data_IF_382505331185
#
_entry.id   IF_382505331185
#
_cell.length_a   1.000
_cell.length_b   1.000
_cell.length_c   1.000
_cell.angle_alpha   90.00
_cell.angle_beta   90.00
_cell.angle_gamma   90.00
#
_symmetry.space_group_name_H-M   'P 1'
#
loop_
_entity.id
_entity.type
_entity.pdbx_description
1 polymer ?
#
# COMPACT_ATOMS: atom_id res chain seq x y z
N UNK A 1 8.25 34.91 -12.47
CA UNK A 1 8.65 34.08 -13.48
C UNK A 1 7.04 34.37 -14.34
N UNK A 2 7.50 34.76 -15.49
CA UNK A 2 6.03 34.22 -16.62
C UNK A 2 6.07 33.08 -16.73
N UNK A 3 5.28 32.13 -16.24
CA UNK A 3 4.60 31.24 -16.74
C UNK A 3 4.22 30.47 -17.80
N UNK A 4 5.26 29.98 -19.09
CA UNK A 4 5.03 29.98 -20.28
C UNK A 4 3.68 29.60 -20.76
N UNK A 5 2.91 29.82 -21.50
CA UNK A 5 1.69 29.03 -21.77
C UNK A 5 1.74 27.46 -21.91
N UNK A 6 1.00 26.54 -21.24
CA UNK A 6 1.19 25.22 -21.68
C UNK A 6 0.88 24.80 -22.78
N UNK A 7 0.02 25.05 -23.57
CA UNK A 7 -0.74 25.02 -24.58
C UNK A 7 -0.24 25.58 -26.10
N UNK A 8 0.51 26.36 -25.88
CA UNK A 8 1.28 27.02 -26.83
C UNK A 8 2.77 25.79 -26.44
N UNK A 9 3.31 25.79 -25.72
CA UNK A 9 4.38 24.55 -25.93
C UNK A 9 3.99 23.01 -26.03
N UNK A 10 2.58 22.84 -25.66
CA UNK A 10 1.94 21.50 -26.25
C UNK A 10 2.05 21.63 -27.77
N UNK A 11 1.65 22.58 -28.23
CA UNK A 11 1.45 22.90 -29.99
C UNK A 11 3.14 22.70 -30.42
N UNK A 12 4.04 23.47 -29.75
CA UNK A 12 5.11 23.58 -30.32
C UNK A 12 6.00 21.70 -30.32
N UNK A 13 5.65 21.24 -29.32
CA UNK A 13 5.72 19.95 -29.16
C UNK A 13 5.35 18.19 -30.59
N UNK A 14 3.91 18.91 -30.51
CA UNK A 14 3.28 18.57 -31.58
C UNK A 14 3.66 18.44 -32.89
N UNK A 15 3.80 20.00 -33.14
CA UNK A 15 4.26 20.33 -34.30
C UNK A 15 5.84 19.58 -34.54
N UNK A 16 6.92 19.79 -33.68
CA UNK A 16 8.28 19.32 -33.83
C UNK A 16 8.38 17.61 -33.79
N UNK A 17 6.89 16.87 -32.93
CA UNK A 17 6.85 15.67 -33.63
C UNK A 17 6.32 14.95 -34.89
N UNK A 18 5.73 15.79 -35.91
CA UNK A 18 5.06 15.59 -36.61
C UNK A 18 6.22 16.05 -37.67
N UNK A 19 7.00 16.86 -37.93
CA UNK A 19 8.06 17.14 -38.56
C UNK A 19 9.03 15.96 -38.57
N UNK A 20 9.39 15.54 -37.51
CA UNK A 20 10.36 14.11 -37.17
C UNK A 20 9.67 13.30 -37.80
N UNK A 21 8.96 12.67 -37.72
CA UNK A 21 7.92 11.68 -38.55
C UNK A 21 8.09 11.91 -40.07
N UNK A 22 7.69 13.28 -40.97
CA UNK A 22 7.35 13.52 -42.28
C UNK A 22 8.90 13.01 -43.60
N UNK A 23 9.97 12.71 -42.97
CA UNK A 23 10.72 12.05 -44.09
C UNK A 23 11.52 12.86 -44.38
N UNK A 24 10.95 14.46 -44.68
CA UNK A 24 11.39 15.56 -44.98
C UNK A 24 12.60 16.66 -43.85
N UNK A 25 13.59 15.98 -43.65
CA UNK A 25 14.78 16.64 -43.02
C UNK A 25 15.44 17.63 -43.66
N UNK A 26 15.40 18.78 -43.79
CA UNK A 26 16.44 19.68 -44.51
C UNK A 26 17.15 20.42 -43.27
N UNK A 27 17.55 20.47 -42.01
CA UNK A 27 18.11 20.60 -40.53
C UNK A 27 17.76 19.80 -39.65
N UNK A 28 18.80 19.31 -39.11
CA UNK A 28 19.07 18.36 -38.27
C UNK A 28 18.99 16.63 -38.20
N UNK A 29 19.15 16.13 -37.42
CA UNK A 29 18.81 14.30 -37.34
C UNK A 29 17.89 14.48 -36.98
N UNK A 30 17.00 13.19 -37.26
CA UNK A 30 15.75 12.60 -37.25
C UNK A 30 15.66 12.51 -35.95
N UNK A 31 16.69 11.84 -34.97
CA UNK A 31 16.42 11.60 -33.64
C UNK A 31 16.51 12.98 -32.45
N UNK A 32 17.40 14.01 -33.04
CA UNK A 32 17.58 15.06 -32.53
C UNK A 32 16.09 15.89 -32.41
N UNK A 33 14.68 15.97 -33.51
CA UNK A 33 13.77 16.20 -33.81
C UNK A 33 12.69 15.57 -32.60
N UNK A 34 13.22 14.22 -32.46
CA UNK A 34 12.09 13.52 -30.97
C UNK A 34 12.84 13.75 -30.00
N UNK A 35 14.23 14.03 -29.46
CA UNK A 35 14.32 14.47 -28.48
C UNK A 35 13.93 15.96 -28.24
N UNK A 36 13.99 17.11 -29.11
CA UNK A 36 13.17 17.97 -29.00
C UNK A 36 11.45 17.74 -28.42
N UNK A 37 11.31 17.06 -28.99
CA UNK A 37 9.94 17.07 -29.44
C UNK A 37 9.48 16.58 -27.47
N UNK A 38 10.10 14.95 -27.04
CA UNK A 38 10.05 15.07 -25.76
C UNK A 38 9.97 16.07 -25.15
N UNK A 39 11.13 16.48 -25.02
CA UNK A 39 11.58 17.95 -24.15
C UNK A 39 10.90 19.16 -23.98
N UNK A 40 10.01 19.50 -25.23
CA UNK A 40 9.03 20.32 -25.11
C UNK A 40 7.72 19.73 -24.67
N UNK A 41 7.37 17.98 -24.45
CA UNK A 41 6.55 17.85 -24.21
C UNK A 41 6.36 17.85 -22.46
N UNK A 42 7.67 17.09 -22.10
CA UNK A 42 7.79 17.85 -20.47
C UNK A 42 8.00 19.22 -20.22
N UNK A 43 8.02 20.21 -21.14
CA UNK A 43 8.18 21.43 -20.27
C UNK A 43 6.76 21.72 -20.42
N UNK A 44 5.97 21.16 -21.50
CA UNK A 44 4.37 21.57 -21.12
C UNK A 44 3.92 20.73 -20.04
N UNK A 45 4.07 19.57 -19.79
CA UNK A 45 3.84 18.89 -18.14
C UNK A 45 3.87 19.39 -17.14
N UNK A 46 5.07 20.38 -17.27
CA UNK A 46 5.72 20.99 -16.10
C UNK A 46 4.25 22.14 -15.75
N UNK A 47 4.54 22.58 -17.12
CA UNK A 47 3.35 23.89 -17.42
C UNK A 47 1.65 24.24 -16.56
N UNK A 48 1.42 22.70 -16.92
CA UNK A 48 0.36 22.27 -16.56
C UNK A 48 0.29 21.98 -15.36
N UNK A 49 1.69 21.16 -14.56
CA UNK A 49 1.43 21.05 -13.59
C UNK A 49 1.18 21.88 -11.92
N UNK A 50 2.17 22.96 -12.60
CA UNK A 50 2.07 24.52 -12.12
C UNK A 50 0.56 24.80 -12.26
N UNK A 51 -0.19 24.99 -13.08
CA UNK A 51 -0.85 25.31 -13.18
C UNK A 51 -2.37 24.79 -12.40
N UNK A 52 -1.72 23.67 -11.54
CA UNK A 52 -3.01 22.57 -11.05
C UNK A 52 -3.83 21.73 -12.14
N UNK A 53 -3.84 21.83 -13.78
CA UNK A 53 -4.42 20.78 -14.89
C UNK A 53 -4.00 19.37 -14.57
N UNK A 54 -4.15 18.78 -13.82
CA UNK A 54 -3.26 17.10 -13.40
C UNK A 54 -3.57 16.74 -14.80
N UNK A 55 -4.49 16.64 -15.58
CA UNK A 55 -4.93 15.63 -16.25
C UNK A 55 -4.32 15.75 -17.68
N UNK A 56 -3.78 17.37 -18.00
CA UNK A 56 -3.60 17.60 -19.39
C UNK A 56 -1.97 17.92 -19.50
N UNK A 57 -1.65 17.47 -17.75
CA UNK A 57 -0.12 17.86 -17.01
C UNK A 57 0.33 15.82 -17.31
N UNK A 58 -0.24 15.01 -17.18
CA UNK A 58 -0.35 13.89 -17.28
C UNK A 58 0.07 13.04 -18.64
N UNK A 59 -1.39 13.36 -19.46
CA UNK A 59 -1.06 13.38 -20.84
C UNK A 59 0.14 13.92 -21.51
N UNK A 60 0.45 15.14 -21.05
CA UNK A 60 1.50 15.96 -22.11
C UNK A 60 2.93 14.89 -21.43
N UNK A 61 3.01 15.05 -20.20
CA UNK A 61 4.12 13.32 -20.01
C UNK A 61 4.43 11.79 -20.60
N UNK A 62 3.12 11.63 -20.75
CA UNK A 62 3.17 9.99 -21.65
C UNK A 62 2.82 10.25 -23.14
N UNK A 63 2.52 11.26 -23.67
CA UNK A 63 3.13 10.98 -24.89
C UNK A 63 4.97 11.74 -24.78
N UNK A 64 5.38 12.26 -24.39
CA UNK A 64 6.82 12.54 -24.10
C UNK A 64 7.61 10.98 -23.41
N UNK A 65 6.76 10.37 -22.70
CA UNK A 65 7.31 8.89 -22.61
C UNK A 65 7.30 7.83 -23.60
N UNK A 66 6.36 7.91 -24.55
CA UNK A 66 5.79 7.41 -25.65
C UNK A 66 6.98 7.34 -26.70
N UNK A 67 6.97 8.57 -27.09
CA UNK A 67 8.48 9.16 -27.90
C UNK A 67 9.97 8.55 -27.47
N UNK A 68 10.07 8.91 -26.43
CA UNK A 68 10.94 8.08 -25.65
C UNK A 68 11.72 6.52 -25.97
N UNK A 69 10.16 5.70 -25.53
CA UNK A 69 10.07 4.77 -25.84
C UNK A 69 10.28 4.13 -26.96
N UNK A 70 9.52 4.67 -28.09
CA UNK A 70 8.91 4.37 -29.60
C UNK A 70 9.97 5.05 -30.66
N UNK A 71 11.02 6.37 -30.47
CA UNK A 71 11.53 6.80 -31.47
C UNK A 71 13.22 6.98 -30.78
N UNK A 72 12.99 7.35 -29.83
CA UNK A 72 14.89 7.09 -29.27
C UNK A 72 15.33 5.81 -28.44
N UNK A 73 14.21 5.09 -28.39
CA UNK A 73 14.65 3.44 -27.57
C UNK A 73 15.53 3.94 -26.99
N UNK A 74 14.69 4.68 -25.71
CA UNK A 74 15.13 5.21 -24.30
C UNK A 74 14.10 4.78 -23.04
N UNK A 75 14.03 3.33 -22.93
CA UNK A 75 13.19 3.07 -21.92
C UNK A 75 13.31 3.22 -20.44
N UNK A 76 14.59 3.38 -19.95
CA UNK A 76 14.66 3.85 -18.41
C UNK A 76 14.34 5.57 -18.53
N UNK A 77 14.16 6.18 -19.31
CA UNK A 77 14.19 7.77 -19.31
C UNK A 77 12.49 7.73 -19.42
N UNK A 78 12.07 6.74 -20.62
CA UNK A 78 10.25 6.47 -20.74
C UNK A 78 9.26 6.08 -19.38
N UNK A 79 10.12 5.43 -18.62
CA UNK A 79 9.88 4.84 -16.84
C UNK A 79 10.57 5.85 -16.42
N UNK A 80 11.08 6.99 -16.60
CA UNK A 80 11.08 7.82 -15.65
C UNK A 80 10.07 8.96 -15.39
N UNK A 81 9.68 9.42 -16.91
CA UNK A 81 8.50 10.37 -17.47
C UNK A 81 7.36 9.87 -17.14
N UNK A 82 7.03 8.78 -16.97
CA UNK A 82 5.61 7.77 -16.60
C UNK A 82 5.49 8.06 -15.12
N UNK A 83 6.50 7.85 -14.45
CA UNK A 83 6.66 7.96 -12.46
C UNK A 83 6.28 9.58 -12.17
N UNK A 84 6.85 10.56 -13.28
CA UNK A 84 6.11 12.16 -13.16
C UNK A 84 4.52 12.02 -13.55
N UNK A 85 4.41 11.29 -14.51
CA UNK A 85 2.50 11.61 -14.66
C UNK A 85 2.14 10.58 -13.93
N UNK A 86 2.13 9.57 -13.52
CA UNK A 86 1.65 9.46 -11.98
C UNK A 86 1.55 10.49 -11.22
N UNK A 87 2.53 11.04 -10.64
CA UNK A 87 2.42 11.74 -9.34
C UNK A 87 1.29 13.22 -10.06
N UNK A 88 1.95 13.45 -11.58
CA UNK A 88 -0.08 14.13 -11.50
C UNK A 88 -1.11 14.04 -11.93
N UNK A 89 -1.21 13.09 -12.17
CA UNK A 89 -2.76 12.18 -12.16
C UNK A 89 -3.04 11.25 -11.32
N UNK A 90 -2.42 11.43 -9.84
CA UNK A 90 -2.57 10.79 -8.76
C UNK A 90 -3.91 11.29 -8.07
N UNK A 91 -4.26 12.18 -8.10
CA UNK A 91 -5.27 13.45 -7.62
C UNK A 91 -6.59 13.50 -8.57
N UNK A 92 -6.10 13.06 -10.08
CA UNK A 92 -7.09 13.71 -10.98
C UNK A 92 -8.04 12.73 -11.54
N UNK A 93 -7.40 11.94 -11.95
CA UNK A 93 -7.48 10.77 -12.68
C UNK A 93 -6.46 9.26 -11.77
N UNK A 94 -6.99 8.68 -10.99
CA UNK A 94 -6.22 7.80 -10.28
C UNK A 94 -5.68 6.60 -11.19
N UNK A 95 -6.87 6.12 -11.90
CA UNK A 95 -6.65 5.11 -12.80
C UNK A 95 -5.81 5.30 -13.84
N UNK A 96 -5.65 6.15 -14.21
CA UNK A 96 -4.88 6.57 -15.54
C UNK A 96 -3.44 6.41 -14.11
N UNK A 97 -3.60 7.16 -13.98
CA UNK A 97 -2.01 7.31 -12.96
C UNK A 97 -1.87 5.85 -12.36
N UNK A 98 -2.11 4.78 -11.67
CA UNK A 98 -1.85 3.40 -11.79
C UNK A 98 -1.64 2.75 -13.25
N UNK A 99 -1.74 3.02 -14.53
CA UNK A 99 -1.34 2.26 -16.08
C UNK A 99 -0.33 2.98 -15.54
N UNK A 100 0.04 4.60 -15.80
CA UNK A 100 1.44 4.64 -15.84
C UNK A 100 2.33 4.35 -14.96
N UNK A 101 1.93 3.56 -13.76
CA UNK A 101 3.13 3.54 -13.29
C UNK A 101 3.64 2.27 -13.20
N UNK A 102 2.35 1.29 -13.18
CA UNK A 102 2.51 -0.13 -13.39
C UNK A 102 3.55 -0.58 -14.85
N UNK A 103 3.10 0.41 -15.46
CA UNK A 103 4.34 0.57 -17.12
C UNK A 103 5.89 0.80 -16.63
N UNK A 104 5.87 1.52 -15.63
CA UNK A 104 7.33 1.78 -15.44
C UNK A 104 7.33 1.05 -14.51
N UNK A 105 6.50 0.24 -13.44
CA UNK A 105 7.19 -0.90 -12.26
C UNK A 105 7.43 -2.14 -13.29
N UNK A 106 6.80 -2.54 -14.45
CA UNK A 106 7.21 -3.47 -15.42
C UNK A 106 8.68 -3.11 -15.94
N UNK A 107 8.86 -2.15 -16.35
CA UNK A 107 9.84 -2.05 -16.49
C UNK A 107 11.25 -1.84 -15.44
N UNK A 108 11.33 -1.69 -14.44
CA UNK A 108 12.21 -1.43 -13.34
C UNK A 108 12.35 -2.83 -13.21
N UNK A 109 11.34 -4.45 -12.92
CA UNK A 109 11.09 -5.15 -12.67
C UNK A 109 11.99 -6.03 -13.79
N UNK A 110 12.05 -5.98 -15.13
CA UNK A 110 12.61 -6.25 -16.18
C UNK A 110 13.70 -6.43 -15.89
N UNK A 111 14.48 -5.34 -15.26
CA UNK A 111 15.57 -4.29 -15.28
C UNK A 111 16.74 -4.99 -14.18
N UNK A 112 15.50 -5.94 -13.27
CA UNK A 112 15.90 -6.48 -12.21
C UNK A 112 16.16 -5.26 -10.81
N UNK A 113 15.67 -4.44 -11.14
CA UNK A 113 15.60 -3.39 -9.84
C UNK A 113 14.34 -3.37 -9.23
N UNK A 114 14.43 -4.74 -8.55
CA UNK A 114 13.34 -4.77 -7.58
C UNK A 114 12.77 -4.01 -6.25
N UNK A 115 14.29 -2.74 -5.64
CA UNK A 115 14.20 -2.08 -4.47
C UNK A 115 13.25 -1.05 -5.33
N UNK A 116 13.44 -0.55 -6.44
CA UNK A 116 12.60 0.60 -6.99
C UNK A 116 11.03 0.31 -7.43
N UNK A 117 10.96 -1.06 -8.28
CA UNK A 117 9.97 -1.62 -8.68
C UNK A 117 8.77 -1.84 -7.16
N UNK A 118 9.70 -2.24 -6.16
CA UNK A 118 8.68 -2.24 -5.06
C UNK A 118 8.07 -0.94 -4.20
N UNK A 119 8.86 -0.01 -4.12
CA UNK A 119 9.06 1.37 -3.74
C UNK A 119 7.74 1.85 -4.76
N UNK A 120 7.65 1.67 -5.82
CA UNK A 120 6.37 1.91 -6.81
C UNK A 120 5.40 1.70 -6.64
N UNK A 121 5.41 0.53 -6.45
CA UNK A 121 3.88 -0.85 -6.41
C UNK A 121 3.63 -0.42 -4.88
N UNK A 122 4.32 0.06 -3.51
CA UNK A 122 3.76 0.54 -2.93
C UNK A 122 2.89 1.70 -3.10
N UNK A 123 3.17 2.97 -3.90
CA UNK A 123 2.81 3.72 -4.26
C UNK A 123 1.49 3.66 -5.30
N UNK A 124 1.02 2.44 -5.71
CA UNK A 124 0.10 2.29 -6.58
C UNK A 124 -0.64 1.65 -5.25
N UNK A 125 -0.04 0.68 -4.19
CA UNK A 125 -1.22 0.02 -3.19
C UNK A 125 -1.82 1.49 -2.32
N UNK A 126 -0.93 2.21 -2.22
CA UNK A 126 -1.67 3.58 -1.39
C UNK A 126 -2.38 4.75 -2.14
N UNK A 127 -2.63 4.51 -3.33
CA UNK A 127 -3.42 5.37 -4.36
C UNK A 127 -4.69 4.40 -4.30
N UNK A 128 -4.39 3.21 -4.89
CA UNK A 128 -5.75 2.05 -4.57
C UNK A 128 -6.48 2.61 -3.10
N UNK A 129 -5.77 2.19 -2.18
CA UNK A 129 -6.57 2.44 -0.71
C UNK A 129 -7.03 4.06 -0.48
N UNK A 130 -6.01 4.82 -1.23
CA UNK A 130 -6.77 6.52 -0.55
C UNK A 130 -7.32 6.60 -1.74
N UNK A 131 -7.39 6.56 -2.88
CA UNK A 131 -7.70 7.68 -3.67
C UNK A 131 -9.13 6.97 -4.48
N UNK A 132 -9.28 5.16 -4.62
CA UNK A 132 -10.04 4.55 -5.07
C UNK A 132 -10.90 3.85 -4.38
N UNK A 133 -10.17 4.04 -3.01
CA UNK A 133 -10.80 2.85 -1.90
C UNK A 133 -11.14 1.42 -2.26
N UNK A 134 -10.43 0.80 -3.14
CA UNK A 134 -10.03 -0.57 -3.58
C UNK A 134 -9.48 -1.58 -2.87
N UNK A 135 -9.88 -1.45 -1.52
CA UNK A 135 -8.86 -2.29 -0.89
C UNK A 135 -8.38 -3.76 -1.35
N UNK A 136 -9.14 -4.62 -2.07
CA UNK A 136 -8.57 -5.69 -2.24
C UNK A 136 -7.42 -5.41 -3.30
N UNK A 137 -7.66 -4.47 -4.38
CA UNK A 137 -6.40 -4.31 -5.27
C UNK A 137 -4.90 -3.52 -4.85
N UNK A 138 -5.63 -2.90 -3.56
CA UNK A 138 -4.53 -2.40 -2.61
C UNK A 138 -3.63 -3.21 -1.71
N UNK A 139 -4.77 -4.32 -1.03
CA UNK A 139 -3.70 -5.76 -0.39
C UNK A 139 -3.00 -6.55 -1.54
N UNK A 140 -3.23 -6.61 -2.74
CA UNK A 140 -2.32 -7.62 -3.66
C UNK A 140 -1.13 -6.70 -4.14
N UNK A 141 -0.84 -5.40 -4.34
CA UNK A 141 -0.31 -4.56 -4.22
C UNK A 141 0.88 -4.62 -3.20
N UNK A 142 0.40 -4.20 -1.84
CA UNK A 142 1.36 -4.34 -0.97
C UNK A 142 2.23 -5.82 -0.53
N UNK A 143 1.14 -6.87 -0.65
CA UNK A 143 1.77 -8.20 -0.46
C UNK A 143 2.49 -8.35 -2.09
N UNK A 144 2.88 -7.95 -3.09
CA UNK A 144 3.53 -8.11 -4.00
C UNK A 144 4.93 -7.31 -3.53
N UNK A 145 4.40 -5.94 -3.22
CA UNK A 145 5.72 -5.20 -2.95
C UNK A 145 6.31 -5.73 -1.68
N UNK A 146 5.62 -5.93 -0.79
CA UNK A 146 6.27 -6.63 0.49
C UNK A 146 7.27 -8.07 -0.17
N UNK A 147 6.47 -8.67 -1.12
CA UNK A 147 7.44 -10.14 -1.28
C UNK A 147 8.96 -9.45 -2.14
N UNK A 148 9.36 -8.59 -3.26
CA UNK A 148 10.20 -7.91 -3.62
C UNK A 148 11.02 -7.06 -2.85
N UNK A 149 10.79 -6.47 -1.40
CA UNK A 149 11.81 -5.68 -0.37
C UNK A 149 12.12 -7.28 0.45
N UNK A 150 11.76 -8.33 0.90
CA UNK A 150 12.00 -9.33 1.79
C UNK A 150 13.09 -9.99 0.33
N UNK A 151 13.09 -9.92 -1.18
CA UNK A 151 13.67 -10.78 -1.98
C UNK A 151 15.15 -9.72 -1.81
N UNK A 152 14.81 -8.55 -1.45
CA UNK A 152 15.98 -7.38 -1.41
C UNK A 152 16.50 -7.65 0.14
N UNK A 153 16.39 -8.11 0.77
CA UNK A 153 16.92 -8.40 2.18
C UNK A 153 16.30 -7.15 2.86
N UNK A 154 15.70 -6.41 2.79
CA UNK A 154 14.60 -5.55 3.06
C UNK A 154 13.40 -5.35 3.85
N UNK A 155 13.50 -6.35 5.21
CA UNK A 155 13.10 -7.41 5.79
C UNK A 155 12.24 -5.87 6.48
N UNK A 156 13.20 -4.45 7.26
CA UNK A 156 12.13 -3.52 7.89
C UNK A 156 11.00 -3.22 7.14
N UNK A 157 10.96 -2.95 5.85
CA UNK A 157 10.18 -2.36 4.62
C UNK A 157 9.03 -3.17 4.42
N UNK A 158 9.72 -5.05 4.24
CA UNK A 158 8.51 -5.82 3.95
C UNK A 158 7.46 -5.78 5.09
N UNK A 159 7.90 -5.82 6.31
CA UNK A 159 7.36 -5.79 7.52
C UNK A 159 6.15 -4.77 7.90
N UNK A 160 6.70 -3.80 7.44
CA UNK A 160 5.56 -2.45 7.22
C UNK A 160 4.64 -2.90 6.54
N UNK A 161 4.95 -3.16 5.04
CA UNK A 161 3.78 -3.69 4.47
C UNK A 161 3.09 -4.80 4.66
N UNK A 162 3.80 -6.12 5.35
CA UNK A 162 2.81 -7.14 5.46
C UNK A 162 1.88 -6.73 6.55
N UNK A 163 2.40 -5.93 7.76
CA UNK A 163 1.10 -5.54 8.90
C UNK A 163 -0.02 -4.26 8.21
N UNK A 164 0.12 -3.56 7.14
CA UNK A 164 -0.89 -2.94 5.86
C UNK A 164 -1.63 -4.24 5.13
N UNK A 165 -0.85 -4.72 4.97
CA UNK A 165 -1.94 -6.56 4.48
C UNK A 165 -2.93 -7.48 5.45
N UNK A 166 -1.95 -7.09 6.60
CA UNK A 166 -2.69 -7.69 7.63
C UNK A 166 -4.20 -6.99 8.24
N UNK A 167 -3.43 -5.52 8.42
CA UNK A 167 -4.87 -4.55 8.69
C UNK A 167 -5.72 -4.60 7.76
N UNK A 168 -5.52 -4.49 6.71
CA UNK A 168 -6.57 -4.40 5.62
C UNK A 168 -7.10 -5.64 5.43
N UNK A 169 -6.73 -6.55 5.55
CA UNK A 169 -6.91 -8.10 5.17
C UNK A 169 -8.08 -8.40 6.45
N UNK A 170 -7.94 -7.83 7.71
CA UNK A 170 -8.78 -8.36 8.97
C UNK A 170 -9.92 -7.57 9.03
N UNK A 171 -10.01 -6.01 7.97
CA UNK A 171 -11.06 -5.49 7.96
C UNK A 171 -12.09 -5.80 6.52
N UNK A 172 -11.48 -6.40 5.81
CA UNK A 172 -12.50 -7.22 5.01
C UNK A 172 -12.62 -7.96 5.17
N UNK A 173 -12.68 -8.88 6.57
CA UNK A 173 -13.13 -10.52 7.19
C UNK A 173 -12.21 -11.38 6.85
N UNK A 174 -11.24 -11.18 5.93
CA UNK A 174 -10.43 -12.36 5.90
C UNK A 174 -9.29 -12.13 7.00
N UNK A 175 -9.87 -13.00 8.34
CA UNK A 175 -9.10 -13.01 9.02
C UNK A 175 -7.96 -13.71 9.51
N UNK A 176 -7.85 -15.09 8.71
CA UNK A 176 -6.63 -15.61 8.61
C UNK A 176 -5.55 -15.46 7.52
N UNK A 177 -5.63 -14.68 6.74
CA UNK A 177 -4.56 -13.78 6.04
C UNK A 177 -4.30 -12.65 7.09
N UNK A 178 -4.75 -12.03 7.86
CA UNK A 178 -4.52 -11.19 8.74
C UNK A 178 -3.45 -12.11 9.93
N UNK A 179 -3.68 -12.87 10.70
CA UNK A 179 -3.07 -13.55 11.64
C UNK A 179 -1.98 -13.97 10.69
N UNK A 180 -2.04 -14.47 9.57
CA UNK A 180 -0.92 -15.30 9.26
C UNK A 180 0.13 -13.74 8.64
N UNK A 181 -0.11 -12.47 8.73
CA UNK A 181 1.09 -11.61 8.30
C UNK A 181 1.29 -11.50 9.80
N UNK A 182 0.50 -10.70 11.01
CA UNK A 182 1.16 -10.19 12.06
C UNK A 182 1.90 -11.65 12.69
N UNK A 183 1.62 -13.11 12.67
CA UNK A 183 2.30 -13.47 13.36
C UNK A 183 3.50 -14.16 12.57
N UNK A 184 3.39 -13.52 11.12
CA UNK A 184 5.34 -13.41 10.75
C UNK A 184 5.87 -12.48 10.86
N UNK A 185 5.47 -11.31 10.93
CA UNK A 185 6.03 -10.00 11.62
C UNK A 185 6.22 -10.07 12.93
N UNK A 186 5.83 -10.56 13.30
CA UNK A 186 5.99 -11.15 15.07
C UNK A 186 7.22 -11.93 15.33
N UNK A 187 7.11 -13.03 14.43
CA UNK A 187 8.60 -14.11 14.46
C UNK A 187 9.76 -13.38 13.93
N UNK A 188 9.50 -12.82 12.56
CA UNK A 188 10.94 -11.93 12.34
C UNK A 188 11.21 -10.67 13.30
N UNK A 189 10.33 -10.04 14.14
CA UNK A 189 10.37 -8.88 14.85
C UNK A 189 11.50 -9.25 16.26
N UNK A 190 10.83 -10.79 16.68
CA UNK A 190 11.42 -10.73 17.81
C UNK A 190 13.09 -10.94 18.45
N UNK A 191 13.67 -11.29 17.66
CA UNK A 191 15.09 -11.22 16.88
C UNK A 191 15.67 -10.06 16.89
N UNK A 192 15.02 -9.14 17.00
CA UNK A 192 15.56 -7.75 16.74
C UNK A 192 15.25 -6.46 17.80
N UNK A 193 16.27 -6.50 18.66
CA UNK A 193 16.12 -5.19 19.63
C UNK A 193 15.33 -4.07 19.65
N UNK A 194 15.06 -3.18 18.06
CA UNK A 194 14.23 -2.16 18.06
C UNK A 194 13.18 -2.44 17.69
N UNK A 195 12.73 -3.82 17.43
CA UNK A 195 11.24 -3.90 17.17
C UNK A 195 11.08 -4.86 18.02
N UNK A 196 11.56 -5.40 19.28
CA UNK A 196 10.42 -6.41 20.54
C UNK A 196 9.59 -5.54 20.65
N UNK A 197 9.68 -4.55 20.85
CA UNK A 197 8.78 -3.67 22.14
C UNK A 197 7.42 -3.41 21.22
N UNK A 198 6.87 -3.48 19.64
CA UNK A 198 6.33 -4.09 18.70
C UNK A 198 5.83 -5.07 18.88
N UNK A 199 6.34 -5.97 19.47
CA UNK A 199 5.93 -7.32 19.25
C UNK A 199 4.79 -8.06 19.72
N UNK A 200 4.63 -6.94 21.00
CA UNK A 200 3.41 -7.23 21.45
C UNK A 200 2.02 -6.94 21.01
N UNK A 201 2.23 -5.44 20.37
CA UNK A 201 0.94 -5.02 19.29
C UNK A 201 1.13 -5.84 18.58
N UNK A 202 1.65 -6.54 17.47
CA UNK A 202 1.37 -7.58 16.55
C UNK A 202 0.54 -8.98 17.25
N UNK A 203 1.09 -9.40 18.45
CA UNK A 203 0.66 -10.25 18.82
C UNK A 203 -0.69 -10.07 19.27
N UNK A 204 -1.10 -8.72 19.73
CA UNK A 204 -2.59 -8.14 19.68
C UNK A 204 -3.44 -8.24 18.98
N UNK A 205 -2.88 -7.96 17.92
CA UNK A 205 -4.10 -7.52 16.49
C UNK A 205 -3.82 -9.35 15.97
N UNK A 206 -3.36 -10.03 15.97
CA UNK A 206 -3.68 -11.51 15.52
C UNK A 206 -4.10 -12.40 16.60
N UNK A 207 -4.36 -11.48 17.99
CA UNK A 207 -5.01 -12.41 18.70
C UNK A 207 -6.97 -11.95 18.46
N UNK A 208 -7.02 -10.59 18.42
CA UNK A 208 -8.22 -9.70 18.04
C UNK A 208 -8.84 -10.96 16.81
N UNK A 209 -8.14 -10.64 15.77
CA UNK A 209 -8.24 -11.22 14.55
C UNK A 209 -8.57 -12.93 14.93
N UNK A 210 -7.76 -13.71 15.51
CA UNK A 210 -8.31 -15.38 16.17
C UNK A 210 -9.69 -15.36 17.03
N UNK A 211 -9.75 -13.83 17.93
CA UNK A 211 -10.79 -14.02 18.60
C UNK A 211 -12.06 -13.75 17.31
N UNK A 212 -11.98 -13.34 15.93
CA UNK A 212 -12.95 -12.71 15.12
C UNK A 212 -13.29 -14.20 14.47
N UNK A 213 -12.32 -15.60 14.36
CA UNK A 213 -13.12 -16.20 13.70
C UNK A 213 -13.78 -16.92 14.12
N UNK A 214 -14.49 -16.96 15.54
CA UNK A 214 -15.38 -17.86 16.40
C UNK A 214 -14.67 -18.98 16.56
N UNK A 215 -13.44 -19.26 16.72
CA UNK A 215 -12.11 -20.84 17.00
C UNK A 215 -12.02 -20.11 18.45
N UNK A 216 -12.41 -20.60 19.42
CA UNK A 216 -11.92 -20.46 20.91
C UNK A 216 -10.89 -21.20 21.06
N UNK A 217 -11.13 -22.51 20.28
CA UNK A 217 -9.71 -23.89 20.66
C UNK A 217 -8.63 -23.22 19.48
N UNK A 218 -8.65 -22.60 18.79
CA UNK A 218 -7.77 -22.34 18.20
C UNK A 218 -6.94 -20.94 18.52
N UNK A 219 -7.91 -20.34 19.24
CA UNK A 219 -7.51 -18.53 19.60
C UNK A 219 -7.04 -19.19 21.16
N UNK A 220 -7.18 -19.71 22.03
CA UNK A 220 -6.39 -20.50 23.23
C UNK A 220 -5.32 -20.70 22.96
N UNK A 221 -4.95 -21.68 21.56
CA UNK A 221 -3.77 -22.42 21.30
C UNK A 221 -2.94 -21.58 20.95
N UNK A 222 -3.32 -20.87 19.84
CA UNK A 222 -2.54 -19.73 19.60
C UNK A 222 -1.89 -18.87 20.61
N UNK A 223 -2.65 -18.18 21.67
CA UNK A 223 -2.17 -17.29 22.30
C UNK A 223 -1.23 -17.96 23.67
N UNK A 224 -1.78 -19.23 23.90
CA UNK A 224 0.08 -20.37 24.37
C UNK A 224 1.12 -20.02 23.82
N UNK A 225 1.25 -20.54 22.26
CA UNK A 225 2.03 -20.58 21.39
C UNK A 225 2.59 -18.71 21.04
N UNK A 226 2.07 -17.76 21.46
CA UNK A 226 2.93 -16.18 21.67
C UNK A 226 3.54 -16.28 22.84
N UNK A 227 3.18 -17.26 24.08
CA UNK A 227 4.24 -16.74 25.38
C UNK A 227 5.79 -17.72 25.12
N UNK A 228 5.03 -18.95 24.11
CA UNK A 228 6.14 -19.21 23.90
C UNK A 228 7.28 -18.72 22.73
N UNK A 229 6.92 -18.06 22.07
CA UNK A 229 7.76 -17.10 21.24
C UNK A 229 7.90 -15.64 22.09
N UNK A 230 7.07 -15.08 23.02
CA UNK A 230 7.77 -14.37 24.09
C UNK A 230 6.85 -14.57 25.42
N UNK A 231 8.07 -14.86 25.74
CA UNK A 231 7.89 -15.67 27.82
C UNK A 231 7.97 -14.26 28.28
N UNK A 232 7.77 -13.08 27.44
CA UNK A 232 7.68 -11.56 28.36
C UNK A 232 6.48 -11.36 28.54
N UNK A 233 5.69 -11.67 27.14
CA UNK A 233 4.11 -11.35 26.45
C UNK A 233 3.16 -11.73 27.48
N UNK A 234 3.36 -13.13 28.33
CA UNK A 234 2.18 -13.27 29.53
C UNK A 234 2.00 -11.77 30.75
N UNK A 235 3.12 -11.36 30.82
CA UNK A 235 3.43 -10.30 31.48
C UNK A 235 2.29 -8.50 31.21
N UNK A 236 2.62 -8.61 29.46
CA UNK A 236 1.95 -7.69 29.15
C UNK A 236 0.25 -7.10 29.24
N UNK A 237 -0.27 -6.39 29.10
CA UNK A 237 -1.87 -5.90 29.19
C UNK A 237 -1.96 -6.29 27.89
N UNK A 238 -1.71 -6.29 27.40
CA UNK A 238 -2.33 -6.88 25.90
C UNK A 238 -2.58 -8.62 25.95
N UNK A 239 -1.82 -9.42 26.10
CA UNK A 239 -2.05 -10.90 26.80
C UNK A 239 -3.41 -11.01 27.85
N UNK A 240 -3.39 -9.83 29.07
CA UNK A 240 -4.23 -9.82 30.09
C UNK A 240 -5.45 -9.96 29.11
N UNK A 241 -5.24 -8.80 28.45
CA UNK A 241 -6.78 -8.28 27.64
C UNK A 241 -6.79 -9.83 26.60
N UNK A 242 -6.39 -9.75 26.31
CA UNK A 242 -6.56 -11.31 25.09
C UNK A 242 -7.33 -12.44 25.83
N UNK A 243 -6.65 -12.78 27.17
CA UNK A 243 -6.83 -13.98 27.93
C UNK A 243 -8.42 -13.34 28.29
N UNK A 244 -8.95 -12.53 28.97
CA UNK A 244 -10.08 -12.27 29.28
C UNK A 244 -10.98 -11.61 28.34
N UNK A 245 -10.94 -11.22 27.44
CA UNK A 245 -11.60 -11.35 26.34
C UNK A 245 -12.24 -12.76 26.20
N UNK A 246 -11.42 -13.75 25.67
CA UNK A 246 -11.40 -15.58 25.17
C UNK A 246 -12.24 -16.24 26.23
N UNK A 247 -11.61 -15.74 27.16
CA UNK A 247 -12.71 -15.76 28.47
C UNK A 247 -14.13 -15.36 28.68
N UNK A 248 -14.76 -14.14 28.36
CA UNK A 248 -15.99 -13.71 28.23
C UNK A 248 -16.99 -14.25 26.95
N UNK A 249 -15.78 -14.24 25.77
CA UNK A 249 -16.53 -14.98 24.69
C UNK A 249 -16.93 -16.16 24.64
N UNK A 250 -16.02 -17.34 25.60
CA UNK A 250 -16.50 -18.44 25.81
C UNK A 250 -17.74 -18.43 26.99
N UNK A 251 -17.71 -18.20 27.53
CA UNK A 251 -19.26 -17.50 28.72
C UNK A 251 -20.39 -17.24 28.15
N UNK A 252 -19.92 -16.54 26.62
CA UNK A 252 -21.13 -15.59 26.04
C UNK A 252 -21.31 -14.05 26.78
N UNK A 253 -20.47 -13.45 27.50
CA UNK A 253 -21.14 -12.29 28.62
C UNK A 253 -20.15 -11.17 27.65
N UNK A 254 -21.28 -10.58 27.12
CA UNK A 254 -20.79 -9.16 26.83
C UNK A 254 -20.51 -7.41 27.65
N UNK A 255 -21.22 -8.27 29.14
CA UNK A 255 -20.97 -6.99 29.78
C UNK A 255 -19.91 -7.26 30.17
N UNK A 256 -18.70 -8.23 30.72
CA UNK A 256 -17.66 -8.60 31.06
C UNK A 256 -16.84 -8.18 29.77
N UNK A 257 -17.17 -8.45 28.96
CA UNK A 257 -16.08 -8.06 27.25
C UNK A 257 -16.23 -6.44 27.34
N UNK A 258 -17.06 -6.23 27.01
CA UNK A 258 -17.18 -4.55 27.49
C UNK A 258 -16.53 -3.77 28.25
N UNK A 259 -16.63 -4.58 29.77
CA UNK A 259 -15.83 -3.53 31.05
C UNK A 259 -14.36 -4.27 31.06
N UNK A 260 -14.13 -5.14 30.32
CA UNK A 260 -12.70 -5.54 29.81
C UNK A 260 -11.92 -4.54 29.02
N UNK A 261 -12.33 -4.45 27.92
CA UNK A 261 -12.22 -3.49 26.87
C UNK A 261 -12.18 -1.96 27.86
N UNK A 262 -13.08 -1.30 28.54
CA UNK A 262 -13.14 -0.18 28.73
C UNK A 262 -11.69 -0.14 29.71
N UNK A 263 -11.40 -1.01 30.65
CA UNK A 263 -10.47 -1.01 31.70
C UNK A 263 -9.05 -0.62 30.34
N UNK A 264 -9.00 -1.47 29.90
CA UNK A 264 -7.93 -1.68 28.84
C UNK A 264 -7.67 0.18 28.42
N UNK A 265 -8.70 0.29 27.39
CA UNK A 265 -9.04 1.86 27.21
C UNK A 265 -8.53 3.06 27.84
N UNK A 266 -8.74 2.91 29.35
CA UNK A 266 -8.46 3.87 30.42
C UNK A 266 -7.04 4.10 30.32
N UNK A 267 -5.80 3.10 30.07
CA UNK A 267 -4.61 2.69 30.22
C UNK A 267 -4.09 3.00 28.84
N UNK A 268 -4.28 2.28 28.05
CA UNK A 268 -4.04 2.03 26.67
C UNK A 268 -5.12 2.34 25.94
N UNK A 269 -4.55 3.46 24.82
CA UNK A 269 -5.75 3.97 24.28
C UNK A 269 -6.18 2.66 22.51
N UNK A 270 -7.19 2.60 22.53
CA UNK A 270 -7.85 1.40 21.17
C UNK A 270 -8.13 2.66 20.24
N UNK A 271 -6.98 1.86 19.31
CA UNK A 271 -7.62 2.73 17.80
C UNK A 271 -8.48 2.60 17.15
N UNK A 272 -9.28 3.00 15.77
CA UNK A 272 -10.33 2.78 15.08
C UNK A 272 -10.10 1.19 15.00
N UNK A 273 -8.79 0.61 14.09
CA UNK A 273 -8.63 0.15 13.92
C UNK A 273 -9.03 -1.87 14.95
N UNK A 274 -8.60 -1.39 16.13
CA UNK A 274 -8.60 -2.18 17.64
C UNK A 274 -10.31 -2.37 17.39
N UNK A 275 -11.03 -1.04 17.66
CA UNK A 275 -12.51 -0.87 17.98
C UNK A 275 -13.07 -1.38 17.12
N UNK A 276 -13.26 -1.35 15.67
CA UNK A 276 -13.85 -1.83 14.41
C UNK A 276 -14.08 -3.66 14.72
N UNK A 277 -13.23 -4.00 14.77
CA UNK A 277 -12.69 -5.80 15.15
C UNK A 277 -13.34 -6.00 16.36
N UNK A 278 -12.89 -5.21 17.04
CA UNK A 278 -13.75 -5.84 18.74
C UNK A 278 -14.91 -5.60 18.70
N UNK A 279 -15.65 -4.64 17.72
CA UNK A 279 -17.19 -4.75 18.17
C UNK A 279 -17.77 -5.73 17.13
N UNK A 280 -17.21 -6.40 15.86
CA UNK A 280 -17.40 -7.19 15.29
C UNK A 280 -17.42 -8.45 16.47
N UNK A 281 -16.49 -9.08 17.20
CA UNK A 281 -16.03 -10.16 17.77
C UNK A 281 -17.48 -9.86 18.59
N UNK A 282 -17.97 -9.10 19.47
CA UNK A 282 -18.89 -8.43 20.29
C UNK A 282 -20.31 -8.56 19.85
N UNK A 283 -20.69 -8.34 18.76
CA UNK A 283 -21.38 -8.38 17.78
C UNK A 283 -22.10 -10.23 17.59
N UNK A 284 -20.30 -10.79 17.57
CA UNK A 284 -20.58 -12.66 17.26
C UNK A 284 -21.40 -13.06 18.74
N UNK A 285 -21.03 -12.54 19.77
CA UNK A 285 -21.20 -12.80 20.49
C UNK A 285 -22.48 -13.15 21.27
N UNK A 286 -23.48 -11.75 20.83
CA UNK A 286 -24.95 -11.80 20.85
C UNK A 286 -25.82 -12.71 20.22
N UNK A 287 -25.26 -13.08 18.55
CA UNK A 287 -25.61 -14.11 17.99
C UNK A 287 -25.85 -15.00 18.63
N UNK A 288 -24.49 -15.82 19.02
CA UNK A 288 -24.73 -16.95 19.97
C UNK A 288 -25.58 -16.97 21.62
N UNK A 289 -26.18 -15.84 22.10
CA UNK A 289 -27.16 -15.64 23.30
C UNK A 289 -28.30 -15.97 22.49
N UNK A 290 -28.80 -15.51 21.38
CA UNK A 290 -29.83 -15.44 20.65
C UNK A 290 -30.40 -16.54 20.22
N UNK A 291 -29.12 -17.69 19.63
CA UNK A 291 -29.20 -18.96 19.29
C UNK A 291 -29.74 -19.86 20.08
N UNK A 292 -28.97 -19.78 21.68
CA UNK A 292 -29.59 -20.68 22.78
C UNK A 292 -30.30 -20.00 23.10
N UNK A 293 -31.42 -19.28 23.37
CA UNK A 293 -32.25 -18.27 24.03
C UNK A 293 -33.58 -18.97 23.16
#
# INVERSE_FOLDING_TARGET
MATQDPRALLQKAEKALSSAGSGFSLFGGRQEKYENAAELYIQAANAFRMQKQGKEAGLAFERAAAIQQTNLNEPDDAANTLTEAFKTYRKTDPEDAARCLDSAINHYTLKGNFRRAATWKQNIAELFEVELGDQKRAMEAYETAAGWYEQDNAEALANKLFLKVGDLAALEGDYYKAIENFERVAKSSINNNLMKWSVKEYLLKAGICHLATNDMVGARRALESYNDLDHTFSSTREYMLLNDLLDAVEAGDQEVFSEKLFQFDQLSKLDKWKTTLLLRVKGNVEKQEEDFS
#
